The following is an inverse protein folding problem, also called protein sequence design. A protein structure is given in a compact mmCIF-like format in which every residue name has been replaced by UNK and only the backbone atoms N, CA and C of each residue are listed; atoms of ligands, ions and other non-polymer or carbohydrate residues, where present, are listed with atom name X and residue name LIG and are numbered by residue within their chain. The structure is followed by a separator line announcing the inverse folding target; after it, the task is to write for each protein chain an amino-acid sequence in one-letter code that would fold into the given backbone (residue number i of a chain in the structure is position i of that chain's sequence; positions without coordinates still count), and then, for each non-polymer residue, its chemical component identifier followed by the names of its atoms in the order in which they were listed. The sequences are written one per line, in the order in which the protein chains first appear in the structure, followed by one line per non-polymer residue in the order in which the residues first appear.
data_IF_841738000708
#
_entry.id   IF_841738000708
#
_cell.length_a   1.000
_cell.length_b   1.000
_cell.length_c   1.000
_cell.angle_alpha   90.00
_cell.angle_beta   90.00
_cell.angle_gamma   90.00
#
_symmetry.space_group_name_H-M   'P 1'
#
loop_
_entity.id
_entity.type
_entity.pdbx_description
1 polymer ?
#
# COMPACT_ATOMS: atom_id res chain seq x y z
N UNK A 1 18.44 -23.93 -12.15
CA UNK A 1 17.24 -25.32 -12.44
C UNK A 1 16.73 -24.30 -13.59
N UNK A 2 16.72 -24.35 -14.92
CA UNK A 2 16.06 -24.09 -16.60
C UNK A 2 15.13 -25.26 -16.83
N UNK A 3 13.81 -25.17 -16.72
CA UNK A 3 12.70 -26.12 -17.40
C UNK A 3 12.73 -26.94 -19.04
N UNK A 4 14.00 -25.93 -19.90
CA UNK A 4 14.14 -26.18 -21.19
C UNK A 4 13.16 -25.72 -22.26
N UNK A 5 11.95 -25.02 -21.76
CA UNK A 5 10.76 -24.38 -22.26
C UNK A 5 10.47 -23.50 -21.88
N UNK A 6 9.80 -22.84 -23.33
CA UNK A 6 9.54 -21.06 -23.16
C UNK A 6 8.89 -20.50 -21.84
N UNK A 7 8.85 -19.55 -21.40
CA UNK A 7 8.40 -18.48 -20.28
C UNK A 7 6.66 -18.88 -20.08
N UNK A 8 6.30 -18.30 -21.71
CA UNK A 8 5.27 -18.49 -21.92
C UNK A 8 4.30 -19.49 -21.62
N UNK A 9 4.53 -20.91 -22.02
CA UNK A 9 4.53 -22.64 -21.79
C UNK A 9 4.38 -22.71 -20.24
N UNK A 10 5.20 -22.29 -19.36
CA UNK A 10 5.27 -22.68 -17.98
C UNK A 10 3.90 -21.63 -17.07
N UNK A 11 3.70 -20.62 -18.03
CA UNK A 11 2.53 -19.52 -17.38
C UNK A 11 1.22 -20.02 -17.79
N UNK A 12 1.16 -20.90 -19.08
CA UNK A 12 -0.12 -21.08 -19.37
C UNK A 12 -0.46 -22.41 -18.91
N UNK A 13 0.77 -23.06 -18.60
CA UNK A 13 0.32 -24.44 -17.73
C UNK A 13 0.00 -24.43 -16.41
N UNK A 14 0.76 -23.21 -15.56
CA UNK A 14 0.26 -22.75 -14.59
C UNK A 14 -1.26 -22.02 -14.42
N UNK A 15 -1.05 -21.81 -15.22
CA UNK A 15 -3.01 -20.64 -15.52
C UNK A 15 -3.88 -22.18 -15.75
N UNK A 16 -3.73 -23.07 -16.35
CA UNK A 16 -4.25 -24.27 -16.55
C UNK A 16 -4.48 -24.92 -15.39
N UNK A 17 -3.70 -25.28 -14.49
CA UNK A 17 -3.56 -26.14 -13.47
C UNK A 17 -4.28 -25.14 -12.16
N UNK A 18 -4.64 -24.21 -12.73
CA UNK A 18 -5.25 -22.95 -11.43
C UNK A 18 -4.37 -21.91 -11.03
N UNK A 19 -3.53 -22.13 -11.15
CA UNK A 19 -2.88 -20.98 -10.63
C UNK A 19 -2.96 -19.58 -11.43
N UNK A 20 -2.77 -18.49 -10.12
CA UNK A 20 -2.47 -17.14 -10.32
C UNK A 20 -1.35 -16.46 -9.86
N UNK A 21 -0.99 -15.50 -10.61
CA UNK A 21 0.26 -14.84 -10.22
C UNK A 21 -0.09 -13.66 -9.66
N UNK A 22 0.29 -13.35 -8.35
CA UNK A 22 -0.33 -12.36 -7.69
C UNK A 22 0.82 -11.55 -6.52
N UNK A 23 1.07 -10.46 -6.72
CA UNK A 23 1.77 -9.57 -5.81
C UNK A 23 1.58 -9.85 -4.21
N UNK A 24 2.53 -9.98 -3.29
CA UNK A 24 2.48 -10.38 -2.08
C UNK A 24 1.97 -9.13 -1.21
N UNK A 25 1.38 -9.01 -0.32
CA UNK A 25 0.47 -7.73 0.68
C UNK A 25 1.83 -7.50 1.16
N UNK A 26 2.17 -6.20 1.56
CA UNK A 26 3.25 -5.85 2.34
C UNK A 26 2.05 -5.47 3.41
N UNK A 27 2.45 -5.96 4.86
CA UNK A 27 1.92 -5.32 6.01
C UNK A 27 2.79 -4.65 6.87
N UNK A 28 2.37 -3.65 7.32
CA UNK A 28 3.76 -3.02 8.02
C UNK A 28 3.90 -3.56 9.85
N UNK A 29 2.77 -4.22 10.01
CA UNK A 29 2.55 -5.19 11.29
C UNK A 29 1.42 -5.67 11.24
N UNK A 30 1.06 -7.24 11.77
CA UNK A 30 0.13 -7.48 12.01
C UNK A 30 -0.69 -6.54 13.31
N UNK A 31 -2.35 -6.32 13.23
CA UNK A 31 -2.75 -5.54 14.44
C UNK A 31 -3.64 -6.18 14.99
N UNK A 32 -3.74 -6.50 16.34
CA UNK A 32 -4.08 -7.06 17.25
C UNK A 32 -5.75 -6.42 17.25
N UNK A 33 -6.83 -7.42 17.54
CA UNK A 33 -8.24 -7.54 17.38
C UNK A 33 -8.77 -5.85 17.92
N UNK A 34 -7.51 -5.58 19.14
CA UNK A 34 -8.00 -4.36 20.16
C UNK A 34 -7.52 -3.23 19.07
N UNK A 35 -6.89 -3.37 18.60
CA UNK A 35 -5.87 -2.01 17.49
C UNK A 35 -7.04 -2.01 15.88
N UNK A 36 -7.67 -2.72 15.89
CA UNK A 36 -8.42 -3.00 14.42
C UNK A 36 -10.32 -2.60 14.93
N UNK A 37 -10.30 -2.82 16.31
CA UNK A 37 -11.17 -2.08 16.80
C UNK A 37 -11.34 -0.86 17.10
N UNK A 38 -10.16 -0.35 17.77
CA UNK A 38 -10.10 1.21 17.70
C UNK A 38 -10.07 1.87 16.34
N UNK A 39 -9.34 1.52 15.34
CA UNK A 39 -9.26 1.78 14.24
C UNK A 39 -10.34 2.08 13.42
N UNK A 40 -11.27 1.10 13.31
CA UNK A 40 -12.61 0.81 12.90
C UNK A 40 -13.64 2.28 13.55
N UNK A 41 -13.63 2.39 14.88
CA UNK A 41 -14.35 3.18 15.74
C UNK A 41 -14.26 4.34 15.76
N UNK A 42 -12.50 4.76 15.39
CA UNK A 42 -12.11 6.35 14.93
C UNK A 42 -12.79 6.90 14.16
N UNK A 43 -12.63 5.57 12.34
CA UNK A 43 -12.96 6.14 11.73
C UNK A 43 -14.65 6.32 10.98
N UNK A 44 -15.24 5.74 11.87
CA UNK A 44 -16.95 6.05 11.81
C UNK A 44 -17.32 7.12 12.52
N UNK A 45 -16.53 7.39 13.21
CA UNK A 45 -16.81 8.92 13.96
C UNK A 45 -16.17 9.72 13.24
N UNK A 46 -14.81 9.77 12.44
CA UNK A 46 -14.41 10.87 11.45
C UNK A 46 -15.74 10.74 10.36
N UNK A 47 -15.98 9.59 9.68
CA UNK A 47 -16.92 10.07 8.61
C UNK A 47 -18.70 10.39 8.85
N UNK A 48 -18.67 10.11 9.84
CA UNK A 48 -20.14 10.80 10.45
C UNK A 48 -20.16 11.91 10.81
N UNK A 49 -18.97 12.96 10.98
CA UNK A 49 -19.19 13.97 11.21
C UNK A 49 -19.51 14.81 10.30
N UNK A 50 -20.26 15.67 10.76
CA UNK A 50 -21.11 16.96 9.87
C UNK A 50 -19.84 17.73 9.33
N UNK A 51 -20.28 18.37 8.29
CA UNK A 51 -19.44 19.03 7.62
C UNK A 51 -17.75 18.74 7.39
N UNK A 52 -18.17 17.31 6.98
CA UNK A 52 -16.55 16.88 6.91
C UNK A 52 -16.00 17.42 5.71
N UNK A 53 -16.18 18.02 4.90
CA UNK A 53 -15.72 18.56 3.44
C UNK A 53 -14.70 20.06 4.34
N UNK A 54 -15.34 20.53 4.55
CA UNK A 54 -14.80 21.82 5.67
C UNK A 54 -13.53 21.52 6.32
N UNK A 55 -13.86 20.25 7.16
CA UNK A 55 -12.77 19.59 8.17
C UNK A 55 -11.36 19.18 7.24
N UNK A 56 -11.54 18.78 6.22
CA UNK A 56 -10.46 17.82 5.31
C UNK A 56 -9.99 19.11 4.50
N UNK A 57 -10.55 20.11 4.09
CA UNK A 57 -9.96 21.27 3.53
C UNK A 57 -8.77 21.74 4.87
N UNK A 58 -9.26 21.74 5.24
CA UNK A 58 -8.39 22.71 7.06
C UNK A 58 -7.08 21.94 7.86
N UNK A 59 -7.09 20.37 7.03
CA UNK A 59 -6.30 19.69 7.56
C UNK A 59 -4.69 19.70 7.15
N UNK A 60 -3.82 20.20 7.36
CA UNK A 60 -2.45 20.08 6.78
C UNK A 60 -1.98 18.79 7.84
N UNK A 61 -1.62 17.68 6.73
CA UNK A 61 -0.60 16.75 7.32
C UNK A 61 1.02 16.86 6.59
N UNK A 62 1.51 16.49 7.66
CA UNK A 62 2.88 16.15 7.53
C UNK A 62 3.62 15.01 8.07
N UNK A 63 4.30 14.13 7.19
CA UNK A 63 5.23 13.21 7.49
C UNK A 63 6.46 12.69 7.22
N UNK A 64 7.28 11.99 7.88
CA UNK A 64 8.73 11.67 7.53
C UNK A 64 8.87 10.80 6.95
N UNK A 65 9.39 10.76 5.40
CA UNK A 65 9.62 9.74 4.31
C UNK A 65 11.34 9.03 4.80
N UNK A 66 11.35 8.05 4.51
CA UNK A 66 12.39 7.53 4.13
C UNK A 66 12.97 7.33 2.69
N UNK A 67 13.61 7.77 1.72
CA UNK A 67 13.78 7.03 0.68
C UNK A 67 15.20 6.14 0.72
N UNK A 68 14.86 4.93 0.09
CA UNK A 68 16.01 3.80 0.01
C UNK A 68 16.84 4.25 -1.11
N UNK A 69 17.74 4.20 -1.33
CA UNK A 69 18.68 3.97 -2.51
C UNK A 69 18.38 3.06 -3.25
N UNK A 70 18.04 1.41 -2.73
CA UNK A 70 17.83 0.24 -3.57
C UNK A 70 16.63 0.19 -3.57
N UNK A 71 15.60 0.25 -4.44
CA UNK A 71 14.00 0.08 -4.19
C UNK A 71 13.89 -1.67 -3.97
N UNK A 72 13.37 -2.06 -2.98
CA UNK A 72 13.28 -4.10 -3.34
C UNK A 72 12.13 -3.67 -3.37
N UNK A 73 12.37 -3.89 -4.99
CA UNK A 73 10.23 -4.34 -6.00
C UNK A 73 10.33 -6.17 -5.06
N UNK A 74 8.49 -5.43 -5.50
CA UNK A 74 7.63 -6.67 -4.71
C UNK A 74 8.06 -7.69 -6.08
N UNK A 75 8.21 -9.44 -5.13
CA UNK A 75 8.11 -10.36 -6.02
C UNK A 75 7.02 -10.78 -6.22
N UNK A 76 6.44 -11.42 -7.64
CA UNK A 76 5.06 -11.66 -7.40
C UNK A 76 5.21 -13.27 -7.13
N UNK A 77 4.41 -13.87 -6.91
CA UNK A 77 4.01 -15.57 -6.70
C UNK A 77 2.97 -16.00 -7.34
N UNK A 78 3.07 -17.28 -7.50
CA UNK A 78 2.22 -18.21 -8.17
C UNK A 78 1.53 -18.78 -6.89
N UNK A 79 0.30 -18.58 -7.03
CA UNK A 79 -0.66 -18.78 -5.77
C UNK A 79 -2.36 -20.07 -6.38
N UNK A 80 -2.52 -20.90 -5.90
CA UNK A 80 -3.66 -21.40 -6.38
C UNK A 80 -4.81 -20.50 -6.23
N UNK A 81 -6.16 -20.56 -7.10
CA UNK A 81 -7.12 -19.90 -6.70
C UNK A 81 -8.06 -19.55 -5.76
N UNK A 82 -8.42 -18.84 -5.05
CA UNK A 82 -8.78 -19.04 -3.93
C UNK A 82 -7.95 -18.43 -2.53
N UNK A 83 -6.54 -19.29 -2.68
CA UNK A 83 -5.67 -18.56 -1.41
C UNK A 83 -5.30 -16.74 -1.11
N UNK A 84 -5.23 -16.61 -0.10
CA UNK A 84 -4.76 -15.31 0.03
C UNK A 84 -3.30 -15.39 -0.40
N UNK A 85 -2.70 -13.71 -0.81
CA UNK A 85 -1.65 -13.67 -1.23
C UNK A 85 -0.73 -14.00 0.08
N UNK A 86 0.97 -13.89 0.03
CA UNK A 86 0.99 -14.45 1.82
C UNK A 86 1.75 -13.03 1.70
N UNK A 87 1.50 -12.95 3.54
CA UNK A 87 1.65 -11.53 4.09
C UNK A 87 3.31 -11.18 4.06
N UNK A 88 3.68 -10.55 3.19
CA UNK A 88 5.46 -9.88 3.54
C UNK A 88 5.72 -8.61 4.56
N UNK A 89 6.25 -9.41 6.14
CA UNK A 89 6.95 -8.12 6.76
C UNK A 89 8.07 -7.28 5.94
N UNK A 90 7.64 -5.72 6.17
CA UNK A 90 8.58 -5.13 5.27
C UNK A 90 10.34 -5.53 5.78
N UNK A 91 10.84 -6.03 4.92
CA UNK A 91 12.53 -6.04 5.62
C UNK A 91 13.04 -5.16 6.36
N UNK A 92 13.23 -4.90 7.18
CA UNK A 92 14.24 -3.91 7.98
C UNK A 92 15.82 -3.52 7.30
N UNK A 93 15.90 -3.02 6.31
CA UNK A 93 17.38 -2.72 5.58
C UNK A 93 17.93 -2.43 6.20
N UNK A 94 19.33 -2.64 6.74
CA UNK A 94 20.39 -1.60 7.24
C UNK A 94 20.72 -1.38 6.61
N UNK A 95 20.69 -0.49 5.53
CA UNK A 95 21.59 0.05 4.11
C UNK A 95 21.33 1.87 4.68
N UNK A 96 21.91 2.15 3.67
CA UNK A 96 21.82 3.58 3.41
C UNK A 96 20.47 4.68 3.14
N UNK A 97 20.22 5.13 3.86
CA UNK A 97 18.70 6.15 3.52
C UNK A 97 18.98 7.56 3.35
N UNK A 98 18.38 8.26 2.73
CA UNK A 98 18.12 9.61 3.17
C UNK A 98 16.49 9.99 3.62
N UNK A 99 16.45 10.94 4.79
CA UNK A 99 15.48 11.74 5.25
C UNK A 99 14.92 12.60 4.55
N UNK A 100 13.77 12.55 4.58
CA UNK A 100 13.26 13.88 3.62
C UNK A 100 11.69 14.09 4.19
N UNK A 101 11.49 15.21 4.80
CA UNK A 101 10.01 15.70 5.40
C UNK A 101 9.27 16.16 4.68
N UNK A 102 7.96 15.59 4.11
CA UNK A 102 7.59 16.26 3.27
C UNK A 102 6.12 16.86 3.99
N UNK A 103 6.66 18.35 3.62
CA UNK A 103 5.83 19.54 4.29
C UNK A 103 4.40 19.73 3.64
N UNK A 104 3.08 19.38 4.56
CA UNK A 104 1.75 20.40 4.43
C UNK A 104 1.43 19.90 2.78
N UNK A 105 0.64 18.86 2.93
CA UNK A 105 -0.58 18.38 2.05
C UNK A 105 -1.69 19.04 2.39
N UNK A 106 -2.42 20.45 2.18
CA UNK A 106 -3.63 21.07 2.04
C UNK A 106 -4.68 20.03 1.24
N UNK A 107 -5.40 19.18 1.54
CA UNK A 107 -6.49 18.94 0.97
C UNK A 107 -8.09 19.66 0.57
N UNK A 108 -7.46 20.40 -0.25
CA UNK A 108 -8.48 21.49 -0.64
C UNK A 108 -9.27 20.34 -1.99
N UNK A 109 -10.42 20.83 -1.63
CA UNK A 109 -11.79 20.36 -2.79
C UNK A 109 -12.06 21.50 -3.81
N UNK A 110 -11.37 21.80 -4.86
CA UNK A 110 -12.01 22.14 -6.24
C UNK A 110 -13.20 21.53 -6.60
N UNK A 111 -13.97 22.30 -7.42
CA UNK A 111 -15.14 22.38 -7.38
C UNK A 111 -15.29 21.50 -9.26
N UNK A 112 -14.06 21.01 -9.81
CA UNK A 112 -13.32 20.33 -10.81
C UNK A 112 -12.85 19.02 -10.05
N UNK A 113 -13.33 18.00 -10.57
CA UNK A 113 -12.90 16.66 -9.73
C UNK A 113 -11.39 15.95 -10.60
N UNK A 114 -10.20 17.11 -9.82
CA UNK A 114 -9.00 17.16 -10.27
C UNK A 114 -8.38 17.40 -8.60
N UNK A 115 -8.00 16.34 -8.51
CA UNK A 115 -7.26 16.55 -6.81
C UNK A 115 -5.54 17.20 -7.81
N UNK A 116 -5.44 18.30 -7.15
CA UNK A 116 -4.41 19.27 -7.13
C UNK A 116 -3.12 19.08 -6.02
N UNK A 117 -2.29 18.46 -6.24
CA UNK A 117 -1.12 18.47 -5.68
C UNK A 117 -0.42 19.75 -5.57
N UNK A 118 -0.31 20.84 -3.91
CA UNK A 118 0.22 21.57 -4.19
C UNK A 118 0.75 21.63 -2.31
N UNK A 119 2.47 21.79 -2.93
CA UNK A 119 3.45 22.21 -2.09
C UNK A 119 3.83 23.37 -1.49
N UNK A 120 3.77 23.83 -0.04
CA UNK A 120 3.91 24.67 0.33
C UNK A 120 6.20 24.94 0.48
#
# INVERSE_FOLDING_TARGET
MTLGCSKSTVSNRLASLGFRKIFSTWMPHELRESDRACRVSIAESLLLRPHRKDLLNGIVTGDESWVMYVNDTRKRVWLPKGELPPKQSKRALNRRRFFYVVGGIVMGCSTTNSWKVALL
#
